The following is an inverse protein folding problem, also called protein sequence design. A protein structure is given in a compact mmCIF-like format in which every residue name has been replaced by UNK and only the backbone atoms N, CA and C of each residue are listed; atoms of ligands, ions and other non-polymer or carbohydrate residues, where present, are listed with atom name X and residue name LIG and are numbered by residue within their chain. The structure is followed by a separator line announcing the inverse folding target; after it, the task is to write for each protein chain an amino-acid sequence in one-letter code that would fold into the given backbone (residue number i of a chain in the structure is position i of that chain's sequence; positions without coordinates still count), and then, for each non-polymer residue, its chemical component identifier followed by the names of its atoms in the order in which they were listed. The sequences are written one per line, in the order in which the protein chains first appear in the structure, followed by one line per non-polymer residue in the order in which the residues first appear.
data_IF_798093084454
#
_entry.id   IF_798093084454
#
_cell.length_a   1.000
_cell.length_b   1.000
_cell.length_c   1.000
_cell.angle_alpha   90.00
_cell.angle_beta   90.00
_cell.angle_gamma   90.00
#
_symmetry.space_group_name_H-M   'P 1'
#
loop_
_entity.id
_entity.type
_entity.pdbx_description
1 polymer ?
#
# COMPACT_ATOMS: atom_id res chain seq x y z
N UNK A 1 2.21 13.81 18.94
CA UNK A 1 0.89 14.07 18.58
C UNK A 1 0.25 13.16 17.55
N UNK A 2 -0.58 12.76 18.61
CA UNK A 2 -1.29 10.66 17.77
C UNK A 2 -2.13 11.33 16.89
N UNK A 3 -2.03 10.62 15.73
CA UNK A 3 -2.97 10.49 14.51
C UNK A 3 -4.42 9.97 15.28
N UNK A 4 -5.65 10.59 14.59
CA UNK A 4 -6.83 10.20 15.25
C UNK A 4 -7.73 9.29 14.52
N UNK A 5 -6.87 8.91 13.15
CA UNK A 5 -7.15 8.52 12.12
C UNK A 5 -6.26 7.31 11.49
N UNK A 6 -6.26 6.37 11.23
CA UNK A 6 -5.18 5.49 10.65
C UNK A 6 -5.41 4.57 9.35
N UNK A 7 -5.85 5.17 8.15
CA UNK A 7 -5.38 4.16 7.21
C UNK A 7 -4.12 3.08 6.81
N UNK A 8 -4.47 1.76 6.84
CA UNK A 8 -3.30 1.30 6.31
C UNK A 8 -3.59 0.05 5.60
N UNK A 9 -3.05 0.18 4.25
CA UNK A 9 -3.05 -0.69 2.72
C UNK A 9 -2.11 -2.01 2.92
N UNK A 10 -2.21 -3.04 2.60
CA UNK A 10 -1.35 -4.33 2.02
C UNK A 10 -2.53 -4.60 1.29
N UNK A 11 -1.31 -5.61 0.67
CA UNK A 11 -2.12 -6.93 -0.48
C UNK A 11 -2.32 -8.10 0.51
N UNK A 12 -1.46 -8.16 1.73
CA UNK A 12 -1.96 -8.78 2.35
C UNK A 12 -3.25 -8.81 3.89
N UNK A 13 -3.83 -7.75 3.55
CA UNK A 13 -5.40 -7.74 3.92
C UNK A 13 -6.22 -8.41 3.47
N UNK A 14 -6.70 -9.16 4.59
CA UNK A 14 -7.64 -10.23 4.19
C UNK A 14 -7.49 -11.46 3.06
N UNK A 15 -6.18 -11.03 2.73
CA UNK A 15 -5.52 -12.05 2.09
C UNK A 15 -4.04 -12.64 2.58
N UNK A 16 -3.77 -14.11 3.03
CA UNK A 16 -2.69 -14.63 3.95
C UNK A 16 -2.41 -15.49 2.80
N UNK A 17 -1.15 -14.46 2.22
CA UNK A 17 0.03 -14.83 1.13
C UNK A 17 1.32 -14.95 1.87
N UNK A 18 1.47 -14.25 2.90
CA UNK A 18 2.93 -13.98 3.29
C UNK A 18 3.35 -13.92 4.76
N UNK A 19 4.38 -12.97 5.24
CA UNK A 19 4.33 -12.86 6.35
C UNK A 19 4.27 -11.31 6.63
N UNK A 20 3.93 -10.26 5.78
CA UNK A 20 3.51 -8.75 6.08
C UNK A 20 2.04 -9.03 6.72
N UNK A 21 1.13 -10.27 6.29
CA UNK A 21 -0.19 -10.39 6.82
C UNK A 21 0.37 -10.81 8.51
N UNK A 22 1.57 -11.49 9.09
CA UNK A 22 1.36 -11.82 10.62
C UNK A 22 1.77 -10.17 10.76
N UNK A 23 2.45 -10.10 10.26
CA UNK A 23 2.99 -8.52 10.84
C UNK A 23 1.76 -7.58 11.17
N UNK A 24 0.88 -7.20 10.34
CA UNK A 24 -0.40 -6.61 10.27
C UNK A 24 -1.73 -7.18 11.42
N UNK A 25 -1.72 -8.24 11.55
CA UNK A 25 -2.98 -8.95 12.34
C UNK A 25 -1.79 -9.30 13.70
N UNK A 26 -0.59 -9.44 13.55
CA UNK A 26 -0.16 -8.97 15.40
C UNK A 26 -0.51 -7.37 15.76
N UNK A 27 -0.33 -7.02 15.48
CA UNK A 27 -0.44 -5.32 16.14
C UNK A 27 -1.98 -4.74 15.97
N UNK A 28 -2.48 -5.55 15.37
CA UNK A 28 -4.07 -4.73 14.68
C UNK A 28 -4.48 -4.93 16.10
N UNK A 29 -4.47 -5.40 17.06
CA UNK A 29 -5.80 -5.25 18.53
C UNK A 29 -5.04 -4.54 19.33
N UNK A 30 -3.29 -4.08 19.34
CA UNK A 30 -3.06 -2.92 19.83
C UNK A 30 -3.22 -1.61 19.13
N UNK A 31 -3.23 -1.28 18.09
CA UNK A 31 -3.58 -0.27 17.48
C UNK A 31 -5.01 0.14 17.71
N UNK A 32 -5.50 -0.78 17.65
CA UNK A 32 -7.24 -0.87 17.93
C UNK A 32 -7.46 -0.19 19.37
N UNK A 33 -6.83 -0.99 20.20
CA UNK A 33 -7.38 -0.22 21.60
C UNK A 33 -6.83 0.93 21.69
N UNK A 34 -6.24 1.74 20.95
CA UNK A 34 -5.97 3.30 20.92
C UNK A 34 -6.59 3.99 19.92
N UNK A 35 -7.16 3.52 18.96
CA UNK A 35 -8.10 4.36 17.89
C UNK A 35 -9.54 3.78 17.48
N UNK A 36 -9.71 2.73 18.02
CA UNK A 36 -10.76 2.02 18.08
C UNK A 36 -11.11 1.65 16.34
N UNK A 37 -12.89 2.61 15.94
CA UNK A 37 -12.59 1.79 14.38
C UNK A 37 -12.08 3.11 13.55
N UNK A 38 -11.49 3.90 14.04
CA UNK A 38 -10.93 5.13 13.16
C UNK A 38 -9.61 4.33 12.61
N UNK A 39 -9.19 3.18 12.81
CA UNK A 39 -8.06 2.09 12.32
C UNK A 39 -8.56 1.33 11.40
N UNK A 40 -8.51 1.73 10.07
CA UNK A 40 -9.09 1.08 8.40
C UNK A 40 -8.22 0.49 7.99
N UNK A 41 -8.22 -0.86 7.84
CA UNK A 41 -7.44 -1.65 6.97
C UNK A 41 -7.77 -1.46 5.23
N UNK A 42 -6.85 -1.20 4.35
CA UNK A 42 -7.49 -1.42 3.01
C UNK A 42 -6.72 -2.58 1.95
N UNK A 43 -7.55 -3.55 1.66
CA UNK A 43 -7.13 -4.58 1.27
C UNK A 43 -7.64 -5.30 -0.31
N UNK A 44 -7.49 -6.26 -1.19
CA UNK A 44 -8.03 -6.24 -2.69
C UNK A 44 -9.15 -6.94 -2.25
N UNK A 45 -10.10 -6.71 -3.14
CA UNK A 45 -10.85 -7.70 -3.37
C UNK A 45 -10.81 -8.65 -4.14
N UNK A 46 -10.80 -9.83 -4.59
CA UNK A 46 -10.50 -10.88 -5.40
C UNK A 46 -12.20 -11.43 -5.54
N UNK A 47 -13.19 -10.67 -5.32
CA UNK A 47 -14.52 -11.27 -5.63
C UNK A 47 -15.23 -12.52 -5.07
N UNK A 48 -14.21 -13.40 -4.01
CA UNK A 48 -14.20 -14.72 -2.95
C UNK A 48 -14.61 -14.28 -1.81
N UNK A 49 -14.67 -15.45 -1.28
CA UNK A 49 -15.61 -15.77 0.06
C UNK A 49 -14.07 -16.10 0.79
N UNK A 50 -13.47 -14.93 1.53
CA UNK A 50 -12.72 -15.59 2.80
C UNK A 50 -12.52 -15.84 4.19
N UNK A 51 -11.90 -16.45 5.12
CA UNK A 51 -11.87 -16.77 6.15
C UNK A 51 -11.56 -15.57 7.45
N UNK A 52 -10.98 -14.70 6.42
CA UNK A 52 -10.37 -13.58 6.81
C UNK A 52 -11.23 -12.45 7.17
N UNK A 53 -12.31 -12.40 6.30
CA UNK A 53 -13.06 -11.44 6.21
C UNK A 53 -14.74 -11.21 6.35
N UNK A 54 -14.92 -10.74 7.27
CA UNK A 54 -16.75 -10.21 7.59
C UNK A 54 -17.37 -9.09 7.18
N UNK A 55 -17.84 -9.36 6.52
CA UNK A 55 -18.47 -8.22 5.23
C UNK A 55 -20.08 -7.89 6.72
N UNK A 56 -19.88 -6.43 6.67
CA UNK A 56 -20.96 -5.81 7.40
C UNK A 56 -21.69 -5.00 6.47
N UNK A 57 -22.70 -4.84 5.63
CA UNK A 57 -23.08 -4.01 4.85
C UNK A 57 -23.94 -2.91 5.46
N UNK A 58 -23.79 -2.48 6.96
CA UNK A 58 -24.08 -1.51 7.34
C UNK A 58 -23.41 -0.60 8.07
N UNK A 59 -22.00 -1.14 7.90
CA UNK A 59 -21.29 0.21 8.09
C UNK A 59 -20.42 0.63 7.11
N UNK A 60 -20.43 2.44 7.16
CA UNK A 60 -20.35 3.04 6.17
C UNK A 60 -21.48 2.95 4.73
N UNK A 61 -22.82 2.72 5.08
CA UNK A 61 -23.70 2.22 4.11
C UNK A 61 -24.01 3.48 3.09
N UNK A 62 -23.71 4.50 3.74
CA UNK A 62 -24.34 5.92 3.38
C UNK A 62 -23.06 6.60 2.18
N UNK A 63 -21.88 5.94 2.30
CA UNK A 63 -20.65 6.44 1.83
C UNK A 63 -20.51 5.39 0.35
N UNK A 64 -20.94 4.16 0.82
CA UNK A 64 -20.89 3.19 0.13
C UNK A 64 -22.09 3.07 -1.43
N UNK A 65 -23.05 3.51 -0.57
CA UNK A 65 -23.99 3.61 -2.00
C UNK A 65 -24.05 5.11 -2.68
N UNK A 66 -23.47 6.02 -2.30
CA UNK A 66 -22.77 7.22 -2.66
C UNK A 66 -21.76 7.19 -3.79
N UNK A 67 -20.59 5.97 -4.00
CA UNK A 67 -19.68 6.21 -4.54
C UNK A 67 -19.91 5.23 -5.77
N UNK A 68 -19.80 5.82 -6.66
CA UNK A 68 -19.69 5.50 -7.93
C UNK A 68 -18.84 4.66 -8.55
N UNK A 69 -17.69 5.10 -8.54
CA UNK A 69 -16.45 4.81 -9.23
C UNK A 69 -15.56 3.71 -8.52
N UNK A 70 -15.92 3.05 -7.29
CA UNK A 70 -15.00 2.30 -6.35
C UNK A 70 -16.22 1.30 -6.10
N UNK A 71 -15.89 -0.08 -6.22
CA UNK A 71 -16.42 -1.71 -6.17
C UNK A 71 -15.74 -1.91 -4.51
N UNK A 72 -16.92 -1.78 -3.39
CA UNK A 72 -16.29 -1.74 -2.03
C UNK A 72 -16.96 -2.74 -1.46
N UNK A 73 -16.22 -3.50 -0.27
CA UNK A 73 -16.67 -4.56 0.59
C UNK A 73 -16.31 -4.16 1.44
N UNK A 74 -17.15 -3.48 3.09
CA UNK A 74 -17.20 -3.19 4.03
C UNK A 74 -17.16 -3.87 4.78
N UNK A 75 -16.39 -4.34 6.14
CA UNK A 75 -16.56 -5.43 7.18
C UNK A 75 -15.55 -5.34 7.96
N UNK A 76 -15.03 -6.64 9.06
CA UNK A 76 -13.85 -6.59 9.75
C UNK A 76 -12.71 -8.10 9.61
N UNK A 77 -11.87 -7.12 9.32
CA UNK A 77 -10.78 -8.45 9.37
C UNK A 77 -11.09 -9.41 10.66
N UNK A 78 -10.52 -10.58 10.23
CA UNK A 78 -11.00 -11.82 10.76
C UNK A 78 -9.73 -12.38 12.18
N UNK A 79 -9.19 -11.28 12.69
CA UNK A 79 -8.03 -10.92 13.38
C UNK A 79 -8.17 -10.27 14.55
N UNK A 80 -6.99 -10.60 16.07
CA UNK A 80 -7.42 -10.32 17.08
C UNK A 80 -7.71 -8.36 17.04
N UNK A 81 -8.44 -8.23 18.03
CA UNK A 81 -9.25 -6.66 17.73
C UNK A 81 -10.52 -6.58 16.35
N UNK A 82 -10.60 -7.21 15.76
CA UNK A 82 -11.66 -7.32 14.48
C UNK A 82 -11.94 -5.64 14.06
N UNK A 83 -10.54 -5.52 13.62
CA UNK A 83 -10.50 -4.08 13.16
C UNK A 83 -11.26 -4.09 11.60
N UNK A 84 -11.97 -2.83 11.35
CA UNK A 84 -12.69 -2.15 9.97
C UNK A 84 -11.46 -2.81 9.09
N UNK A 85 -12.09 -3.35 7.67
CA UNK A 85 -11.89 -3.18 6.84
C UNK A 85 -12.16 -3.22 5.67
N UNK A 86 -11.56 -2.53 4.37
CA UNK A 86 -12.60 -2.28 3.58
C UNK A 86 -11.55 -2.69 2.23
N UNK A 87 -12.19 -4.24 1.68
CA UNK A 87 -11.69 -4.58 0.50
C UNK A 87 -12.06 -3.86 -1.25
N UNK A 88 -11.59 -3.62 -1.76
CA UNK A 88 -11.73 -2.91 -3.08
C UNK A 88 -11.19 -3.33 -4.55
N UNK A 89 -12.25 -3.60 -5.19
CA UNK A 89 -12.28 -4.50 -6.78
C UNK A 89 -11.34 -3.10 -7.34
N UNK A 90 -10.34 -3.61 -8.08
CA UNK A 90 -9.24 -3.00 -8.40
C UNK A 90 -9.29 -3.09 -10.10
N UNK A 91 -9.93 -4.58 -10.68
CA UNK A 91 -9.87 -4.33 -11.72
C UNK A 91 -10.77 -3.51 -12.61
N UNK A 92 -11.71 -2.96 -12.46
CA UNK A 92 -11.99 -1.81 -12.97
C UNK A 92 -10.79 -0.45 -13.80
N UNK A 93 -9.86 -0.53 -13.05
CA UNK A 93 -8.75 0.44 -12.60
C UNK A 93 -7.86 0.23 -14.35
N UNK A 94 -7.75 -1.15 -14.33
CA UNK A 94 -7.23 -1.81 -15.87
C UNK A 94 -7.72 -0.97 -16.77
N UNK A 95 -8.83 -0.59 -17.74
CA UNK A 95 -9.26 0.56 -18.34
C UNK A 95 -8.71 1.94 -18.53
N UNK A 96 -7.88 2.21 -17.39
CA UNK A 96 -6.98 3.49 -17.00
C UNK A 96 -6.05 3.60 -16.65
N UNK A 97 -5.37 2.07 -17.00
CA UNK A 97 -3.89 2.08 -16.66
C UNK A 97 -2.99 2.79 -17.60
N UNK A 98 -3.26 3.11 -18.37
CA UNK A 98 -1.73 4.12 -19.19
C UNK A 98 -1.78 5.36 -18.67
N UNK A 99 -3.04 6.24 -18.67
CA UNK A 99 -3.42 7.35 -17.98
C UNK A 99 -2.84 7.41 -16.91
N UNK A 100 -3.00 6.38 -15.78
CA UNK A 100 -2.35 6.04 -14.39
C UNK A 100 -1.17 6.00 -14.38
N UNK A 101 -0.51 5.44 -15.14
CA UNK A 101 1.34 5.61 -15.73
C UNK A 101 1.63 6.59 -16.20
N UNK A 102 1.10 7.38 -16.75
CA UNK A 102 1.49 8.74 -17.68
C UNK A 102 1.33 9.33 -16.60
N UNK A 103 0.33 9.87 -15.65
CA UNK A 103 0.43 10.66 -14.48
C UNK A 103 1.58 10.75 -13.44
N UNK A 104 2.07 9.18 -13.40
CA UNK A 104 2.74 8.87 -12.06
C UNK A 104 4.06 8.80 -13.01
N UNK A 105 4.43 8.76 -14.39
CA UNK A 105 5.76 9.03 -14.57
C UNK A 105 5.62 10.87 -14.57
N UNK A 106 4.85 11.57 -15.26
CA UNK A 106 4.73 13.03 -15.07
C UNK A 106 5.15 14.11 -13.44
N UNK A 107 4.60 13.04 -12.79
CA UNK A 107 4.77 13.76 -11.18
C UNK A 107 5.63 13.55 -10.66
N UNK A 108 5.84 11.81 -10.90
CA UNK A 108 7.28 11.66 -9.72
C UNK A 108 8.21 10.51 -10.52
N UNK A 109 8.44 10.69 -12.04
CA UNK A 109 9.29 9.83 -12.56
C UNK A 109 9.49 8.28 -12.51
N UNK A 110 8.00 7.57 -12.23
CA UNK A 110 8.25 6.20 -11.89
C UNK A 110 8.29 5.52 -13.21
N UNK A 111 9.14 4.82 -13.46
CA UNK A 111 9.19 4.00 -14.75
C UNK A 111 7.56 2.89 -14.64
N UNK A 112 6.99 2.84 -15.51
CA UNK A 112 6.00 1.52 -15.86
C UNK A 112 6.27 1.07 -16.66
N UNK A 113 7.22 1.36 -17.45
CA UNK A 113 7.46 0.73 -19.27
C UNK A 113 8.11 -0.89 -18.86
N UNK A 114 8.80 -0.68 -17.76
CA UNK A 114 9.50 -2.50 -17.74
C UNK A 114 8.52 -3.37 -16.74
N UNK A 115 7.07 -2.53 -17.05
CA UNK A 115 6.37 -3.66 -16.06
C UNK A 115 5.65 -5.06 -16.49
N UNK A 116 6.11 -5.87 -15.65
CA UNK A 116 5.57 -7.58 -15.70
C UNK A 116 5.29 -7.91 -14.87
N UNK A 117 4.96 -9.36 -14.72
CA UNK A 117 4.63 -10.16 -13.42
C UNK A 117 3.31 -9.39 -12.78
N UNK A 118 3.43 -9.32 -11.52
CA UNK A 118 2.60 -8.66 -10.36
C UNK A 118 2.64 -7.37 -10.32
N UNK A 119 3.31 -6.82 -11.57
CA UNK A 119 3.46 -5.18 -11.24
C UNK A 119 2.03 -4.34 -11.81
N UNK A 120 1.51 -4.62 -12.53
CA UNK A 120 0.06 -4.34 -13.16
C UNK A 120 -1.23 -4.25 -12.17
N UNK A 121 -1.09 -5.54 -11.19
CA UNK A 121 -2.21 -5.75 -10.49
C UNK A 121 -1.95 -5.27 -9.30
N UNK A 122 -0.88 -5.23 -8.21
CA UNK A 122 -0.24 -4.33 -7.75
C UNK A 122 -0.39 -2.90 -7.70
N UNK A 123 -0.21 -2.49 -8.97
CA UNK A 123 -0.55 -0.83 -9.15
C UNK A 123 -1.92 -0.25 -9.35
N UNK A 124 -2.37 -1.46 -10.13
CA UNK A 124 -4.40 -0.93 -9.82
C UNK A 124 -4.95 -1.23 -8.45
N UNK A 125 -4.32 -2.00 -7.77
CA UNK A 125 -4.63 -2.35 -6.42
C UNK A 125 -4.39 -1.16 -5.36
N UNK A 126 -2.72 -0.42 -5.25
CA UNK A 126 -2.81 0.51 -4.99
C UNK A 126 -3.44 2.10 -5.12
N UNK A 127 -3.84 2.01 -6.52
CA UNK A 127 -4.43 3.45 -7.06
C UNK A 127 -5.59 2.96 -6.78
N UNK A 128 -6.08 2.23 -6.28
CA UNK A 128 -7.72 1.68 -5.49
C UNK A 128 -7.49 2.11 -4.37
N UNK A 129 -6.63 2.13 -3.65
CA UNK A 129 -6.56 2.03 -2.51
C UNK A 129 -6.37 3.26 -1.62
N UNK A 130 -5.75 4.23 -2.97
CA UNK A 130 -5.44 5.81 -2.80
C UNK A 130 -6.76 6.39 -2.77
N UNK A 131 -7.47 5.84 -3.86
CA UNK A 131 -8.98 6.82 -4.51
C UNK A 131 -9.99 6.02 -2.97
N UNK A 132 -9.86 4.77 -2.37
CA UNK A 132 -10.45 5.15 -1.35
C UNK A 132 -10.58 6.00 0.28
N UNK A 133 -9.30 5.99 0.03
CA UNK A 133 -8.42 7.39 1.05
C UNK A 133 -9.02 8.22 1.17
N UNK A 134 -8.88 8.57 -0.12
CA UNK A 134 -9.67 10.19 -0.51
C UNK A 134 -10.92 9.96 -0.37
N UNK A 135 -11.65 9.24 -1.35
CA UNK A 135 -13.26 8.88 -0.99
C UNK A 135 -13.87 9.37 0.74
N UNK A 136 -13.02 8.09 0.92
CA UNK A 136 -13.37 8.16 2.62
C UNK A 136 -13.50 9.69 3.47
N UNK A 137 -11.91 10.27 2.68
CA UNK A 137 -11.57 11.63 3.49
C UNK A 137 -12.57 12.34 3.42
N UNK A 138 -12.82 13.29 2.10
CA UNK A 138 -13.45 13.95 1.76
C UNK A 138 -15.29 13.55 2.35
N UNK A 139 -15.79 12.08 2.72
CA UNK A 139 -16.80 11.81 3.08
C UNK A 139 -16.99 12.60 4.67
N UNK A 140 -16.19 11.67 5.53
CA UNK A 140 -16.67 11.57 6.80
C UNK A 140 -15.44 13.24 7.68
N UNK A 141 -14.33 12.83 7.10
CA UNK A 141 -13.38 13.60 7.97
C UNK A 141 -13.10 15.18 7.52
N UNK A 142 -12.96 15.50 6.36
CA UNK A 142 -12.97 16.93 5.52
C UNK A 142 -11.97 18.01 6.07
N UNK A 143 -10.96 17.89 6.70
CA UNK A 143 -9.92 18.86 7.18
C UNK A 143 -9.50 18.90 8.72
N UNK A 144 -10.26 18.29 9.23
CA UNK A 144 -10.43 18.84 10.49
C UNK A 144 -9.48 17.53 11.79
N UNK A 145 -8.99 16.75 11.05
CA UNK A 145 -8.36 15.24 12.03
C UNK A 145 -6.99 15.13 11.51
N UNK A 146 -6.60 14.39 12.37
CA UNK A 146 -5.21 14.49 12.13
C UNK A 146 -5.30 12.43 11.49
N UNK A 147 -4.86 12.50 10.17
CA UNK A 147 -4.97 11.41 9.82
C UNK A 147 -3.81 11.03 8.38
N UNK A 148 -3.23 9.28 8.76
CA UNK A 148 -2.25 9.00 8.74
C UNK A 148 -2.43 7.71 7.86
N UNK A 149 -2.11 7.50 6.58
CA UNK A 149 -2.01 6.58 5.31
C UNK A 149 -0.83 6.03 5.06
N UNK A 150 -0.96 4.66 5.77
CA UNK A 150 0.26 4.09 5.95
C UNK A 150 -0.03 2.52 4.64
N UNK A 151 1.03 2.71 4.04
CA UNK A 151 1.45 1.61 2.97
C UNK A 151 3.16 0.93 3.50
N UNK A 152 2.73 -0.74 3.07
CA UNK A 152 3.15 -1.81 3.43
C UNK A 152 3.77 -2.28 1.83
N UNK A 153 4.90 -2.37 1.71
CA UNK A 153 5.81 -2.66 0.30
C UNK A 153 5.41 -1.83 -1.11
N UNK A 154 6.32 -2.38 -1.90
CA UNK A 154 6.24 -1.55 -3.12
C UNK A 154 4.64 -1.68 -3.44
N UNK A 155 4.46 -2.34 -3.97
CA UNK A 155 2.80 -3.01 -3.88
C UNK A 155 2.06 -1.82 -3.35
N UNK A 156 2.00 -0.88 -2.61
CA UNK A 156 1.00 0.38 -1.93
C UNK A 156 1.60 1.40 -2.76
N UNK A 157 3.00 1.86 -3.21
CA UNK A 157 3.58 2.75 -3.42
C UNK A 157 2.75 4.26 -4.48
N UNK A 158 2.36 3.52 -5.26
CA UNK A 158 1.46 4.27 -5.91
C UNK A 158 0.05 5.29 -5.42
N UNK A 159 -0.67 4.71 -4.40
CA UNK A 159 -0.98 4.68 -3.78
C UNK A 159 -1.26 5.81 -2.49
N UNK A 160 -0.04 5.58 -2.41
CA UNK A 160 0.60 6.84 -1.15
C UNK A 160 1.10 7.99 -2.31
N UNK A 161 1.63 7.74 -3.19
CA UNK A 161 2.26 8.94 -4.39
C UNK A 161 0.10 9.95 -4.75
N UNK A 162 -0.24 8.66 -4.96
CA UNK A 162 -1.92 9.61 -5.46
C UNK A 162 -2.14 10.54 -4.04
N UNK A 163 -2.31 9.94 -2.72
CA UNK A 163 -2.77 10.37 -1.52
C UNK A 163 -2.01 11.67 -1.18
N UNK A 164 -0.95 11.49 -1.52
CA UNK A 164 0.09 12.71 -1.60
C UNK A 164 0.18 13.65 -1.95
N UNK A 165 -0.48 13.59 -3.73
CA UNK A 165 -0.73 14.30 -4.34
C UNK A 165 -2.39 14.92 -4.52
N UNK A 166 -3.18 14.42 -4.07
CA UNK A 166 -4.66 14.46 -4.43
C UNK A 166 -5.31 15.15 -2.76
N UNK A 167 -4.64 14.74 -1.61
CA UNK A 167 -5.30 14.89 -0.36
C UNK A 167 -3.71 15.02 0.41
N UNK A 168 -3.03 16.06 0.51
CA UNK A 168 -1.56 16.46 0.72
C UNK A 168 -2.06 16.50 2.75
N UNK A 169 -3.05 17.15 3.05
CA UNK A 169 -3.68 16.78 4.46
C UNK A 169 -3.47 15.86 5.30
N UNK A 170 -3.50 14.89 4.66
CA UNK A 170 -3.11 13.18 5.09
C UNK A 170 -1.43 12.72 4.55
N UNK A 171 -1.04 12.76 6.22
CA UNK A 171 0.41 12.38 6.51
C UNK A 171 0.68 10.79 5.82
N UNK A 172 1.61 10.76 4.65
CA UNK A 172 2.10 9.17 3.88
C UNK A 172 3.02 8.67 4.84
N UNK A 173 3.02 7.31 5.30
CA UNK A 173 3.40 6.39 5.99
C UNK A 173 4.55 5.58 4.75
N UNK A 174 5.62 5.08 4.94
CA UNK A 174 5.90 3.71 3.90
C UNK A 174 6.84 2.94 4.17
N UNK A 175 6.43 1.50 4.67
CA UNK A 175 7.34 0.40 5.18
C UNK A 175 7.48 -0.65 3.92
N UNK A 176 8.98 -0.41 3.79
CA UNK A 176 9.96 -1.43 3.24
C UNK A 176 10.10 -2.91 4.29
N UNK A 177 9.44 -3.94 3.82
CA UNK A 177 9.89 -5.39 4.66
C UNK A 177 10.77 -6.03 4.13
N UNK A 178 11.23 -5.54 2.76
CA UNK A 178 12.86 -6.03 2.00
C UNK A 178 12.55 -5.30 0.93
N UNK A 179 13.66 -4.76 0.29
CA UNK A 179 13.82 -3.93 -1.26
C UNK A 179 13.61 -5.14 -1.68
N UNK A 180 12.80 -4.47 -3.46
CA UNK A 180 12.40 -5.51 -4.31
C UNK A 180 13.86 -5.43 -4.88
N UNK A 181 14.47 -4.81 -4.89
CA UNK A 181 16.17 -5.08 -5.40
C UNK A 181 16.82 -6.33 -4.76
N UNK A 182 16.88 -5.71 -3.38
CA UNK A 182 17.71 -6.70 -3.12
C UNK A 182 17.11 -8.07 -2.81
N UNK A 183 15.77 -8.17 -2.82
CA UNK A 183 14.87 -9.77 -3.02
C UNK A 183 15.79 -10.26 -4.60
N UNK A 184 15.84 -9.58 -5.48
CA UNK A 184 15.99 -9.93 -6.81
C UNK A 184 17.39 -10.07 -7.03
N UNK A 185 18.17 -9.47 -6.06
CA UNK A 185 19.90 -10.06 -6.15
C UNK A 185 19.94 -11.26 -4.99
N UNK A 186 19.82 -11.13 -4.29
CA UNK A 186 19.61 -12.77 -3.39
C UNK A 186 18.62 -13.79 -4.16
N UNK A 187 17.67 -13.31 -4.42
CA UNK A 187 17.01 -14.27 -5.82
C UNK A 187 17.57 -15.23 -6.78
N UNK A 188 18.83 -14.42 -7.26
CA UNK A 188 19.64 -14.82 -8.59
C UNK A 188 21.02 -15.10 -8.13
N UNK A 189 21.46 -15.72 -7.17
CA UNK A 189 22.31 -16.53 -6.25
C UNK A 189 23.44 -15.13 -6.20
N UNK A 190 23.15 -13.72 -6.34
CA UNK A 190 24.20 -12.90 -6.30
C UNK A 190 24.40 -12.85 -4.26
N UNK A 191 25.91 -12.65 -3.94
CA UNK A 191 26.07 -12.57 -2.52
C UNK A 191 25.71 -11.05 -2.10
N UNK A 192 24.29 -10.49 -2.00
CA UNK A 192 23.60 -9.84 -1.41
C UNK A 192 24.56 -8.70 -0.21
N UNK A 193 24.75 -9.47 0.83
CA UNK A 193 25.43 -8.76 2.07
C UNK A 193 26.74 -8.51 1.91
N UNK A 194 27.32 -9.66 1.02
CA UNK A 194 28.92 -9.82 1.32
C UNK A 194 29.49 -8.19 0.42
N UNK A 195 28.61 -7.62 -0.18
CA UNK A 195 29.01 -6.60 -1.49
C UNK A 195 27.97 -5.62 -1.84
N UNK A 196 27.52 -5.29 -0.22
CA UNK A 196 26.25 -4.45 0.11
C UNK A 196 26.95 -3.09 -1.16
N UNK A 197 27.75 -2.67 -0.59
CA UNK A 197 28.34 -0.76 -0.53
C UNK A 197 29.06 -1.18 -1.97
N UNK A 198 28.49 -2.06 -3.07
CA UNK A 198 29.64 -2.17 -3.95
C UNK A 198 28.25 -2.61 -4.81
N UNK A 199 27.08 -2.67 -4.99
CA UNK A 199 25.95 -2.48 -5.49
C UNK A 199 25.09 -0.91 -5.99
N UNK A 200 25.16 -0.76 -7.28
CA UNK A 200 24.66 0.21 -7.39
C UNK A 200 22.86 -0.55 -7.85
N UNK A 201 21.71 0.01 -7.17
CA UNK A 201 20.59 -0.03 -7.34
C UNK A 201 19.85 0.25 -8.52
N UNK A 202 19.57 1.53 -9.21
CA UNK A 202 19.36 1.35 -10.56
C UNK A 202 19.84 0.56 -11.51
N UNK A 203 21.62 0.18 -11.48
CA UNK A 203 22.33 -0.61 -12.27
C UNK A 203 22.05 -2.26 -12.34
N UNK A 204 21.72 -2.09 -10.86
CA UNK A 204 20.87 -3.89 -10.33
C UNK A 204 19.52 -4.00 -11.01
N UNK A 205 18.40 -2.87 -10.65
CA UNK A 205 17.45 -3.10 -11.38
C UNK A 205 17.35 -3.35 -12.91
N UNK A 206 18.46 -2.58 -13.95
CA UNK A 206 18.50 -2.66 -15.22
C UNK A 206 19.10 -3.87 -15.33
N UNK A 207 19.92 -4.82 -14.74
CA UNK A 207 20.61 -6.04 -15.20
C UNK A 207 19.24 -6.91 -14.76
N UNK A 208 18.49 -7.31 -13.23
CA UNK A 208 17.43 -8.24 -13.48
C UNK A 208 16.22 -7.28 -13.86
N UNK A 209 15.99 -6.84 -14.39
CA UNK A 209 14.58 -6.80 -15.12
C UNK A 209 13.92 -6.11 -13.92
N UNK A 210 13.95 -5.13 -12.96
CA UNK A 210 13.73 -4.52 -12.05
C UNK A 210 12.82 -3.11 -11.90
N UNK A 211 13.43 -2.77 -12.93
CA UNK A 211 13.42 -0.92 -13.38
C UNK A 211 11.47 -0.71 -12.46
N UNK A 212 10.47 -1.26 -13.02
CA UNK A 212 9.77 -0.63 -12.53
C UNK A 212 8.99 -0.85 -10.96
N UNK A 213 9.39 -1.77 -10.74
CA UNK A 213 9.22 -2.07 -9.06
C UNK A 213 10.33 -1.48 -8.30
N UNK A 214 11.50 -0.97 -8.17
CA UNK A 214 12.46 -0.60 -7.79
C UNK A 214 12.15 0.69 -7.96
N UNK A 215 11.80 1.18 -9.53
CA UNK A 215 11.45 2.84 -9.76
C UNK A 215 10.13 3.18 -8.44
N UNK A 216 9.31 2.37 -8.15
CA UNK A 216 7.96 2.61 -7.77
C UNK A 216 8.55 2.63 -5.78
N UNK A 217 9.48 1.61 -5.50
CA UNK A 217 9.66 1.40 -4.17
C UNK A 217 10.56 3.11 -4.14
N UNK A 218 11.62 3.45 -4.87
CA UNK A 218 12.61 4.01 -4.84
C UNK A 218 11.78 5.73 -4.90
N UNK A 219 10.95 5.90 -5.46
CA UNK A 219 10.03 7.21 -6.06
C UNK A 219 8.66 7.48 -4.21
N UNK A 220 8.52 6.13 -3.97
CA UNK A 220 7.87 6.29 -2.68
C UNK A 220 8.83 6.72 -1.53
N UNK A 221 9.34 5.93 -1.04
CA UNK A 221 10.34 6.19 -0.15
C UNK A 221 10.91 7.70 -0.24
N UNK A 222 11.06 8.06 -1.61
CA UNK A 222 12.04 9.83 -1.20
C UNK A 222 10.40 10.73 -1.18
N UNK A 223 9.05 10.48 -1.78
CA UNK A 223 7.89 11.30 -1.23
C UNK A 223 7.02 11.73 0.03
N UNK A 224 7.15 10.40 0.22
CA UNK A 224 6.46 10.20 1.77
C UNK A 224 6.96 10.65 2.76
N UNK A 225 5.86 11.47 3.97
CA UNK A 225 6.43 12.24 5.02
C UNK A 225 7.45 11.20 6.22
N UNK A 226 7.49 10.15 5.88
CA UNK A 226 8.41 8.97 6.65
C UNK A 226 8.19 7.51 6.05
N UNK A 227 9.56 7.25 6.09
CA UNK A 227 9.94 5.97 5.32
C UNK A 227 10.24 5.21 6.33
N UNK A 228 10.28 3.93 6.70
CA UNK A 228 10.33 2.94 7.63
C UNK A 228 10.70 1.79 6.80
N UNK A 229 11.24 1.29 7.86
CA UNK A 229 11.95 0.04 7.67
C UNK A 229 11.68 -1.25 8.23
N UNK A 230 11.60 -2.31 8.42
CA UNK A 230 11.17 -3.19 9.72
C UNK A 230 12.73 -4.15 10.42
N UNK A 231 13.62 -3.80 10.26
CA UNK A 231 14.90 -3.65 10.79
C UNK A 231 16.38 -3.28 10.28
N UNK A 232 17.31 -3.17 11.25
CA UNK A 232 18.29 -2.42 10.31
C UNK A 232 19.10 -3.19 9.25
N UNK A 233 19.34 -4.39 9.39
CA UNK A 233 19.42 -4.70 7.84
C UNK A 233 18.58 -4.23 6.41
N UNK A 234 17.36 -4.01 6.91
CA UNK A 234 16.48 -3.97 5.45
C UNK A 234 17.15 -2.50 5.39
N UNK A 235 16.63 -1.44 6.75
CA UNK A 235 17.70 0.15 6.56
C UNK A 235 19.20 0.06 5.95
N UNK A 236 20.34 -0.90 6.08
CA UNK A 236 21.29 -0.88 5.31
C UNK A 236 20.81 -1.09 3.72
N UNK A 237 19.83 -2.00 3.46
CA UNK A 237 19.84 -2.30 1.98
C UNK A 237 19.13 -0.95 1.01
N UNK A 238 18.40 0.11 2.08
CA UNK A 238 17.83 1.27 1.33
C UNK A 238 19.05 2.14 1.23
N UNK A 239 20.31 1.93 1.55
CA UNK A 239 21.65 3.33 1.76
C UNK A 239 21.96 2.93 0.36
#
# INVERSE_FOLDING_TARGET
MFPEYIFESSWEVCNKVGGIYTVLSSRALTLQKELGDNLIFIGPDFGEETPYFTEDKQLYIDWVNQEQELALRVGRWNVPGNPIAILVDFKPFFAKKNDIYTWLWEHYQVDSLHAYGDYDEASMFSYAAGRVVESFYRHYINGNRRVVYHGNEWMTGLGLLYVKSKVPEIATIFTTHATSIGRSIAGNNKPLYQYLDAYNGNQMADELNMQSKHSIELRTAHNVDCFTTVSDITALECK
#
